data_IF_326351742045
#
_entry.id   IF_326351742045
#
_cell.length_a   1.000
_cell.length_b   1.000
_cell.length_c   1.000
_cell.angle_alpha   90.00
_cell.angle_beta   90.00
_cell.angle_gamma   90.00
#
_symmetry.space_group_name_H-M   'P 1'
#
loop_
_entity.id
_entity.type
_entity.pdbx_description
1 polymer ?
#
# COMPACT_ATOMS: atom_id res chain seq x y z
N UNK A 1 3.76 -17.75 -9.72
CA UNK A 1 3.76 -16.41 -9.81
C UNK A 1 5.24 -15.96 -10.40
N UNK A 2 6.27 -16.15 -9.18
CA UNK A 2 7.44 -15.24 -9.49
C UNK A 2 7.91 -15.42 -10.56
N UNK A 3 8.51 -16.91 -10.93
CA UNK A 3 9.16 -17.19 -12.24
C UNK A 3 8.57 -16.88 -13.74
N UNK A 4 7.26 -16.66 -13.33
CA UNK A 4 6.64 -15.82 -15.09
C UNK A 4 6.38 -14.59 -14.69
N UNK A 5 7.30 -13.43 -13.22
CA UNK A 5 6.98 -12.79 -13.52
C UNK A 5 8.05 -12.03 -13.83
N UNK A 6 9.15 -13.27 -13.41
CA UNK A 6 10.99 -12.63 -13.64
C UNK A 6 11.68 -12.35 -14.85
N UNK A 7 11.12 -13.21 -15.56
CA UNK A 7 11.32 -12.90 -16.93
C UNK A 7 10.90 -11.83 -18.22
N UNK A 8 10.02 -11.04 -18.22
CA UNK A 8 9.31 -10.10 -18.37
C UNK A 8 10.35 -8.93 -18.32
N UNK A 9 10.29 -9.02 -16.45
CA UNK A 9 11.00 -7.89 -15.66
C UNK A 9 12.15 -7.81 -16.45
N UNK A 10 13.02 -8.55 -16.93
CA UNK A 10 14.53 -8.71 -17.11
C UNK A 10 14.04 -8.64 -18.46
N UNK A 11 13.22 -8.29 -19.23
CA UNK A 11 13.27 -8.41 -20.68
C UNK A 11 12.55 -6.56 -20.37
N UNK A 12 11.88 -6.23 -19.72
CA UNK A 12 12.07 -4.85 -19.54
C UNK A 12 12.82 -4.33 -19.46
N UNK A 13 14.05 -4.91 -18.29
CA UNK A 13 15.30 -4.08 -18.26
C UNK A 13 16.25 -3.65 -19.23
N UNK A 14 16.17 -4.88 -19.58
CA UNK A 14 16.90 -5.11 -21.42
C UNK A 14 16.62 -3.76 -22.39
N UNK A 15 15.23 -3.75 -22.16
CA UNK A 15 14.63 -2.81 -23.50
C UNK A 15 15.25 -1.36 -22.14
N UNK A 16 14.81 -1.09 -21.40
CA UNK A 16 15.57 0.28 -20.48
C UNK A 16 16.60 0.56 -20.89
N UNK A 17 17.63 -0.29 -20.56
CA UNK A 17 19.10 0.49 -20.84
C UNK A 17 19.29 -0.04 -21.93
N UNK A 18 18.64 -0.33 -23.15
CA UNK A 18 18.78 0.34 -24.58
C UNK A 18 17.98 0.92 -25.37
N UNK A 19 16.86 1.77 -25.14
CA UNK A 19 16.08 2.41 -25.90
C UNK A 19 16.15 3.73 -24.83
N UNK A 20 16.04 3.77 -23.45
CA UNK A 20 15.75 4.51 -22.32
C UNK A 20 17.13 5.75 -22.29
N UNK A 21 16.63 6.58 -21.71
CA UNK A 21 17.88 7.92 -21.63
C UNK A 21 18.95 7.13 -20.19
N UNK A 22 20.26 7.22 -19.95
CA UNK A 22 20.44 6.96 -19.07
C UNK A 22 20.51 7.13 -17.56
N UNK A 23 19.58 8.00 -17.59
CA UNK A 23 19.16 8.58 -16.17
C UNK A 23 17.86 8.05 -15.73
N UNK A 24 17.24 7.01 -16.42
CA UNK A 24 16.00 5.68 -16.46
C UNK A 24 16.03 5.70 -15.09
N UNK A 25 15.16 5.24 -14.23
CA UNK A 25 14.49 4.68 -12.94
C UNK A 25 13.17 3.66 -13.59
N UNK A 26 13.88 2.31 -13.22
CA UNK A 26 12.41 1.21 -13.25
C UNK A 26 11.73 1.45 -11.84
N UNK A 27 10.52 2.16 -11.39
CA UNK A 27 9.49 2.06 -10.23
C UNK A 27 8.69 0.76 -10.18
N UNK A 28 9.71 -0.56 -9.44
CA UNK A 28 8.23 -1.93 -9.21
C UNK A 28 7.10 -1.59 -8.46
N UNK A 29 6.01 -1.93 -8.76
CA UNK A 29 5.08 -1.68 -7.85
C UNK A 29 4.25 -3.28 -8.01
N UNK A 30 5.13 -4.26 -8.98
CA UNK A 30 4.47 -5.59 -9.37
C UNK A 30 4.36 -6.94 -7.89
N UNK A 31 3.72 -7.58 -7.66
CA UNK A 31 3.88 -8.73 -6.77
C UNK A 31 4.51 -10.16 -7.39
N UNK A 32 5.06 -10.69 -7.04
CA UNK A 32 5.20 -11.13 -5.90
C UNK A 32 7.23 -10.17 -5.73
N UNK A 33 7.33 -8.58 -5.20
CA UNK A 33 7.77 -7.98 -5.17
C UNK A 33 9.19 -8.64 -4.74
N UNK A 34 9.57 -9.03 -3.87
CA UNK A 34 10.63 -9.63 -3.09
C UNK A 34 11.19 -10.42 -3.97
N UNK A 35 10.47 -11.34 -4.92
CA UNK A 35 11.19 -12.57 -5.85
C UNK A 35 11.78 -11.79 -6.95
N UNK A 36 11.03 -10.62 -7.24
CA UNK A 36 11.42 -10.20 -8.75
C UNK A 36 12.74 -8.76 -8.64
N UNK A 37 12.59 -8.80 -7.01
CA UNK A 37 13.79 -8.12 -6.97
C UNK A 37 15.14 -8.43 -6.79
N UNK A 38 14.81 -10.01 -6.25
CA UNK A 38 16.10 -10.66 -5.38
C UNK A 38 16.63 -11.44 -7.24
N UNK A 39 15.30 -11.44 -7.70
CA UNK A 39 15.61 -12.36 -9.07
C UNK A 39 16.60 -11.03 -10.16
N UNK A 40 16.18 -9.94 -10.18
CA UNK A 40 16.42 -8.87 -10.81
C UNK A 40 17.72 -8.43 -10.05
N UNK A 41 18.12 -8.28 -9.41
CA UNK A 41 19.07 -7.58 -8.43
C UNK A 41 20.44 -8.93 -8.97
N UNK A 42 19.82 -9.93 -8.70
CA UNK A 42 21.20 -10.94 -9.59
C UNK A 42 21.56 -11.57 -11.16
N UNK A 43 20.02 -11.01 -11.71
CA UNK A 43 20.53 -10.88 -13.57
C UNK A 43 20.80 -9.75 -14.22
N UNK A 44 20.66 -8.38 -13.43
CA UNK A 44 21.07 -7.45 -13.74
C UNK A 44 21.42 -6.71 -12.56
N UNK A 45 22.44 -6.94 -12.02
CA UNK A 45 23.08 -6.01 -11.18
C UNK A 45 23.16 -4.45 -10.85
N UNK A 46 23.24 -4.08 -12.17
CA UNK A 46 23.59 -2.53 -12.54
C UNK A 46 22.07 -1.67 -12.58
N UNK A 47 20.67 -2.75 -13.09
CA UNK A 47 19.77 -2.14 -13.27
C UNK A 47 19.34 -0.88 -12.43
N UNK A 48 18.61 0.13 -12.96
CA UNK A 48 17.79 1.43 -12.01
C UNK A 48 16.86 0.99 -11.37
N UNK A 49 16.94 0.03 -10.81
CA UNK A 49 15.11 -0.59 -9.87
C UNK A 49 15.06 -0.35 -8.58
N UNK A 50 14.03 0.44 -8.16
CA UNK A 50 13.41 0.42 -6.98
C UNK A 50 12.34 -0.32 -6.85
N UNK A 51 12.35 -1.42 -5.57
CA UNK A 51 10.83 -1.90 -5.33
C UNK A 51 10.15 -1.18 -4.13
N UNK A 52 8.77 -0.64 -4.59
CA UNK A 52 7.79 -0.48 -3.37
C UNK A 52 6.43 -1.13 -2.98
N UNK A 53 5.59 -0.27 -2.38
CA UNK A 53 5.01 -0.59 -1.43
C UNK A 53 3.99 0.61 -1.03
N UNK A 54 3.31 0.70 -0.89
CA UNK A 54 1.82 1.68 -1.13
C UNK A 54 1.28 2.08 0.52
N UNK A 55 1.72 0.60 0.98
CA UNK A 55 1.21 0.53 2.55
C UNK A 55 1.71 1.69 3.81
N UNK A 56 2.70 2.03 3.56
CA UNK A 56 3.34 2.77 4.53
C UNK A 56 2.39 4.33 4.35
N UNK A 57 1.90 4.83 2.70
CA UNK A 57 1.36 5.96 2.54
C UNK A 57 -0.22 5.54 2.95
N UNK A 58 -0.36 4.42 2.59
CA UNK A 58 -2.13 4.54 2.87
C UNK A 58 -2.22 4.05 4.91
N UNK A 59 -1.48 3.74 5.39
CA UNK A 59 -1.27 4.17 6.68
C UNK A 59 -0.87 5.67 6.98
N UNK A 60 -0.63 6.54 6.44
CA UNK A 60 0.03 7.78 6.74
C UNK A 60 -1.87 8.44 6.72
N UNK A 61 -2.57 7.87 5.48
CA UNK A 61 -3.92 9.14 4.78
C UNK A 61 -4.64 8.14 6.01
N UNK A 62 -4.60 7.11 6.07
CA UNK A 62 -5.67 7.23 7.65
C UNK A 62 -5.55 7.37 9.10
N UNK A 63 -3.79 7.67 9.03
CA UNK A 63 -3.57 8.79 10.14
C UNK A 63 -4.18 10.01 10.30
N UNK A 64 -4.15 10.28 9.08
CA UNK A 64 -4.42 11.98 8.43
C UNK A 64 -5.99 11.78 8.92
N UNK A 65 -6.98 11.00 8.48
CA UNK A 65 -8.45 10.60 8.46
C UNK A 65 -8.57 10.95 9.92
N UNK A 66 -7.63 10.21 10.86
CA UNK A 66 -8.33 10.53 12.39
C UNK A 66 -7.62 11.42 13.17
N UNK A 67 -6.38 11.81 12.51
CA UNK A 67 -6.88 13.41 13.02
C UNK A 67 -7.11 14.82 12.24
N UNK A 68 -8.49 14.38 11.05
CA UNK A 68 -8.73 14.94 10.36
C UNK A 68 -8.21 16.26 9.57
N UNK A 69 -6.76 15.88 9.32
CA UNK A 69 -5.57 16.61 8.57
C UNK A 69 -5.43 15.88 6.86
N UNK A 70 -5.10 17.31 6.60
CA UNK A 70 -4.77 16.47 4.77
C UNK A 70 -2.82 15.58 4.94
N UNK A 71 -3.13 14.40 4.51
CA UNK A 71 -1.71 13.66 4.60
C UNK A 71 -0.63 14.36 4.49
N UNK A 72 -0.09 15.55 3.80
CA UNK A 72 0.70 16.26 3.36
C UNK A 72 1.13 17.12 4.44
N UNK A 73 -0.09 17.36 5.42
CA UNK A 73 0.83 17.94 6.64
C UNK A 73 1.54 16.87 7.91
N UNK A 74 0.84 15.62 7.33
CA UNK A 74 1.91 14.82 8.27
C UNK A 74 3.41 14.46 8.08
N UNK A 75 4.42 14.60 9.10
CA UNK A 75 5.73 14.25 8.41
C UNK A 75 5.80 12.40 9.62
N UNK A 76 6.42 12.05 8.72
CA UNK A 76 6.42 10.12 9.64
C UNK A 76 7.85 9.59 9.77
N UNK A 77 8.67 9.54 10.75
CA UNK A 77 9.85 8.43 10.32
C UNK A 77 9.20 6.99 10.88
N UNK A 78 9.43 6.56 9.61
CA UNK A 78 9.72 4.88 9.28
C UNK A 78 10.29 4.04 9.19
N UNK A 79 10.48 2.88 9.98
CA UNK A 79 11.61 1.75 9.85
C UNK A 79 11.42 -0.13 9.51
N UNK A 80 11.96 -0.35 9.01
CA UNK A 80 11.72 -1.90 9.33
C UNK A 80 11.88 -2.45 8.08
N UNK A 81 11.48 -3.73 7.35
CA UNK A 81 11.17 -4.25 5.75
C UNK A 81 9.68 -3.83 5.70
N UNK A 82 9.76 -4.50 3.95
CA UNK A 82 8.67 -4.12 3.91
C UNK A 82 7.50 -5.06 4.75
N UNK A 83 6.27 -4.82 4.49
CA UNK A 83 5.15 -5.49 5.08
C UNK A 83 5.61 -5.65 6.98
N UNK A 84 7.22 -5.35 8.05
CA UNK A 84 7.01 -5.61 8.92
C UNK A 84 8.14 -4.44 9.22
N UNK A 85 7.54 -3.01 9.21
CA UNK A 85 7.41 -1.80 9.88
C UNK A 85 7.04 -1.52 10.56
N UNK A 86 7.69 0.03 11.25
CA UNK A 86 6.79 1.20 12.39
C UNK A 86 7.43 2.24 11.95
N UNK A 87 6.09 2.79 12.70
CA UNK A 87 6.66 4.38 12.51
C UNK A 87 6.62 4.63 13.74
N UNK A 88 8.11 5.59 13.86
CA UNK A 88 8.51 5.81 15.50
C UNK A 88 8.10 7.19 16.03
N UNK A 89 7.79 8.24 15.26
CA UNK A 89 7.36 9.50 15.31
C UNK A 89 6.30 9.68 13.92
N UNK A 90 5.33 10.93 14.05
CA UNK A 90 4.42 11.58 13.50
C UNK A 90 4.24 12.75 13.96
N UNK A 91 4.69 13.88 12.84
CA UNK A 91 4.25 14.97 13.29
C UNK A 91 3.27 15.77 12.59
N UNK A 92 2.11 16.77 12.81
CA UNK A 92 1.45 17.43 12.25
C UNK A 92 1.85 18.87 12.27
N UNK A 93 2.28 19.66 11.05
CA UNK A 93 2.72 20.42 10.92
C UNK A 93 3.88 20.72 12.01
N UNK A 94 5.17 20.05 12.29
CA UNK A 94 5.84 20.32 13.01
C UNK A 94 5.77 19.72 14.46
N UNK A 95 4.29 19.28 15.06
CA UNK A 95 3.96 18.78 16.15
C UNK A 95 3.76 17.58 16.41
N UNK A 96 4.13 17.07 17.43
CA UNK A 96 4.76 15.71 17.84
C UNK A 96 2.77 15.35 18.46
N UNK A 97 2.67 14.33 16.97
CA UNK A 97 1.30 13.46 17.38
C UNK A 97 1.39 12.10 17.85
N UNK A 98 2.27 11.62 18.06
CA UNK A 98 2.81 10.51 17.53
C UNK A 98 1.87 9.63 19.28
N UNK A 99 2.15 10.09 20.50
CA UNK A 99 1.03 9.34 21.47
C UNK A 99 -0.24 9.67 21.39
N UNK A 100 -0.49 10.35 20.66
CA UNK A 100 -2.05 10.92 20.38
C UNK A 100 -2.42 9.55 19.71
N UNK A 101 -1.72 9.86 18.12
CA UNK A 101 -1.94 8.02 17.46
C UNK A 101 -2.16 6.81 18.31
N UNK A 102 -0.88 6.65 18.72
CA UNK A 102 -0.59 5.60 19.81
C UNK A 102 -1.77 4.88 20.58
N UNK A 103 -2.06 5.85 21.02
CA UNK A 103 -3.20 5.50 22.46
C UNK A 103 -4.71 5.32 21.13
N UNK A 104 -5.18 6.46 20.29
CA UNK A 104 -5.92 5.82 19.72
C UNK A 104 -6.15 4.73 18.68
N UNK A 105 -4.91 4.23 18.14
CA UNK A 105 -5.00 2.71 17.18
C UNK A 105 -4.73 1.69 18.16
N UNK A 106 -4.40 1.75 19.61
CA UNK A 106 -4.56 0.95 20.78
C UNK A 106 -5.98 0.37 20.85
N UNK A 107 -6.49 1.76 20.43
CA UNK A 107 -8.23 1.08 21.52
C UNK A 107 -9.25 0.64 19.83
N UNK A 108 -8.54 1.49 18.62
CA UNK A 108 -9.75 1.53 16.95
C UNK A 108 -9.04 0.99 16.10
N UNK A 109 -7.36 0.42 16.16
CA UNK A 109 -6.70 0.27 14.94
C UNK A 109 -6.46 1.89 14.06
N UNK A 110 -6.47 1.71 12.97
CA UNK A 110 -6.11 2.89 11.89
C UNK A 110 -7.32 3.11 11.26
N UNK A 111 -8.60 2.51 12.30
CA UNK A 111 -10.33 2.95 11.53
C UNK A 111 -10.76 4.77 12.31
N UNK A 112 -11.03 5.63 10.74
CA UNK A 112 -11.10 7.09 11.30
C UNK A 112 -12.67 6.60 11.94
N UNK A 113 -13.15 8.01 13.29
CA UNK A 113 -14.02 7.84 13.55
C UNK A 113 -14.93 8.69 12.26
N UNK A 114 -14.58 8.99 11.22
CA UNK A 114 -15.84 9.99 10.55
C UNK A 114 -16.07 8.78 9.66
N UNK A 115 -17.24 8.38 9.67
CA UNK A 115 -18.08 7.18 8.96
C UNK A 115 -18.39 7.31 7.25
N UNK A 116 -18.12 8.39 6.85
CA UNK A 116 -17.98 9.28 5.62
C UNK A 116 -16.62 9.28 4.99
N UNK A 117 -15.72 8.55 5.92
CA UNK A 117 -13.81 8.67 5.20
C UNK A 117 -14.22 7.87 3.94
N UNK A 118 -13.70 7.86 3.07
CA UNK A 118 -13.11 7.00 1.94
C UNK A 118 -12.52 5.89 2.67
N UNK A 119 -11.66 5.80 3.70
CA UNK A 119 -11.46 4.42 4.55
C UNK A 119 -12.13 3.52 4.75
N UNK A 120 -13.17 4.37 5.25
CA UNK A 120 -14.82 3.06 5.61
C UNK A 120 -15.34 3.22 4.20
N UNK A 121 -15.25 2.69 2.91
CA UNK A 121 -15.48 2.40 1.97
C UNK A 121 -14.38 1.14 1.30
N UNK A 122 -13.14 0.89 2.32
CA UNK A 122 -12.07 0.31 1.67
C UNK A 122 -12.85 -0.81 1.39
N UNK A 123 -12.33 -2.18 0.77
CA UNK A 123 -12.63 -3.80 0.74
C UNK A 123 -12.87 -4.17 2.19
N UNK A 124 -13.67 -5.34 2.51
CA UNK A 124 -13.56 -5.71 3.72
C UNK A 124 -12.56 -6.31 4.49
N UNK A 125 -11.35 -6.75 3.80
CA UNK A 125 -10.22 -7.52 3.75
C UNK A 125 -9.17 -5.96 4.41
N UNK A 126 -9.53 -4.65 4.09
CA UNK A 126 -8.74 -3.58 3.99
C UNK A 126 -9.18 -3.37 5.65
N UNK A 127 -10.46 -3.16 5.80
CA UNK A 127 -10.73 -2.63 6.99
C UNK A 127 -10.41 -3.77 7.93
N UNK A 128 -10.71 -4.78 7.82
CA UNK A 128 -10.10 -5.82 9.26
C UNK A 128 -8.43 -5.80 9.55
N UNK A 129 -7.91 -5.31 8.32
CA UNK A 129 -6.72 -5.20 8.61
C UNK A 129 -5.83 -3.93 8.93
N UNK A 130 -6.74 -2.92 8.88
CA UNK A 130 -6.85 -1.91 9.67
C UNK A 130 -7.16 -2.04 10.75
N UNK A 131 -8.28 -2.61 11.58
CA UNK A 131 -9.07 -2.86 12.81
C UNK A 131 -7.95 -3.38 13.64
N UNK A 132 -7.21 -4.73 12.96
CA UNK A 132 -6.63 -5.56 14.00
C UNK A 132 -5.48 -4.72 14.06
N UNK A 133 -4.67 -3.22 13.70
CA UNK A 133 -3.51 -2.94 13.67
C UNK A 133 -3.90 -2.61 16.03
N UNK A 134 -4.57 -2.54 15.82
CA UNK A 134 -4.85 -1.86 17.38
C UNK A 134 -4.44 -3.04 18.58
N UNK A 135 -4.22 -4.79 18.32
CA UNK A 135 -3.70 -5.60 18.75
C UNK A 135 -2.29 -5.74 18.78
N UNK A 136 -2.06 -5.24 17.70
CA UNK A 136 -0.32 -5.39 17.82
C UNK A 136 0.15 -3.87 18.23
N UNK A 137 -1.02 -2.41 18.43
CA UNK A 137 -0.50 -1.37 19.09
C UNK A 137 -0.03 -1.29 20.56
N UNK A 138 -1.25 -2.15 20.85
CA UNK A 138 -1.79 -2.73 22.36
C UNK A 138 -0.47 -3.12 22.76
N UNK A 139 -0.11 -4.39 21.97
CA UNK A 139 1.29 -5.15 22.73
C UNK A 139 2.47 -4.61 22.36
N UNK A 140 2.55 -3.70 21.43
CA UNK A 140 3.94 -2.63 21.14
C UNK A 140 3.65 -1.48 21.44
N UNK A 141 3.66 -0.80 22.48
CA UNK A 141 3.61 0.83 23.08
C UNK A 141 4.61 1.30 22.59
N UNK A 142 5.53 0.75 21.85
CA UNK A 142 6.64 1.97 22.09
C UNK A 142 6.31 2.67 20.46
N UNK A 143 5.72 1.74 19.63
CA UNK A 143 5.76 2.25 17.81
C UNK A 143 4.03 2.26 17.48
N UNK A 144 3.83 2.68 16.32
CA UNK A 144 2.60 2.29 15.07
C UNK A 144 3.08 1.26 14.34
N UNK A 145 2.25 0.36 14.42
CA UNK A 145 2.55 -0.97 13.46
C UNK A 145 2.25 -0.62 11.64
N UNK A 146 2.85 -1.07 11.24
CA UNK A 146 2.65 -1.61 9.90
C UNK A 146 1.32 -2.20 9.64
N UNK A 147 0.13 -2.20 9.56
CA UNK A 147 -0.71 -2.97 8.97
C UNK A 147 -0.39 -4.44 8.87
N UNK A 148 0.61 -4.83 8.01
CA UNK A 148 0.80 -5.94 7.44
C UNK A 148 1.48 -7.06 8.57
N UNK A 149 1.81 -6.24 9.78
CA UNK A 149 2.84 -7.07 11.17
C UNK A 149 1.72 -8.34 11.28
N UNK A 150 0.36 -7.91 11.12
CA UNK A 150 -0.52 -9.28 11.42
C UNK A 150 -0.72 -10.46 10.79
N UNK A 151 0.04 -10.41 9.59
CA UNK A 151 0.43 -11.91 9.50
C UNK A 151 1.45 -12.28 9.93
N UNK A 152 2.10 -11.71 10.86
CA UNK A 152 3.53 -12.79 11.18
C UNK A 152 3.01 -12.29 12.30
N UNK A 153 2.46 -11.77 13.34
CA UNK A 153 2.28 -11.59 14.97
C UNK A 153 0.60 -12.06 14.95
N UNK A 154 -0.50 -12.11 14.54
CA UNK A 154 -1.52 -12.49 14.54
C UNK A 154 -2.09 -13.65 13.88
N UNK A 155 -1.11 -14.62 12.89
CA UNK A 155 -1.44 -15.37 12.12
C UNK A 155 -2.40 -16.26 12.30
N UNK A 156 -2.89 -17.06 13.28
CA UNK A 156 -3.87 -18.02 13.79
C UNK A 156 -5.02 -17.06 13.82
N UNK A 157 -4.99 -15.87 14.30
CA UNK A 157 -6.25 -14.88 14.25
C UNK A 157 -6.73 -14.51 12.59
N UNK A 158 -5.49 -14.18 11.76
CA UNK A 158 -5.84 -14.31 10.81
C UNK A 158 -6.36 -15.07 10.17
N UNK A 159 -5.90 -16.62 10.00
CA UNK A 159 -6.20 -17.66 9.41
C UNK A 159 -7.58 -17.84 9.78
N UNK A 160 -8.54 -17.96 11.30
CA UNK A 160 -8.95 -18.01 11.59
C UNK A 160 -10.36 -17.24 10.82
N UNK A 161 -10.24 -15.56 11.36
CA UNK A 161 -10.82 -15.17 10.53
C UNK A 161 -11.19 -14.71 9.39
N UNK A 162 -10.33 -15.40 8.30
CA UNK A 162 -10.16 -15.32 7.27
C UNK A 162 -11.51 -16.49 6.20
N UNK A 163 -12.17 -16.14 5.33
CA UNK A 163 -13.04 -16.90 4.71
C UNK A 163 -12.08 -17.67 3.08
N UNK A 164 -12.16 -18.68 3.60
CA UNK A 164 -11.40 -19.98 2.52
C UNK A 164 -12.17 -19.92 0.88
N UNK A 165 -13.75 -19.33 1.18
CA UNK A 165 -14.37 -19.47 -0.14
C UNK A 165 -14.62 -18.09 -0.24
N UNK A 166 -14.25 -17.03 0.15
CA UNK A 166 -13.72 -15.89 -0.49
C UNK A 166 -13.00 -15.01 0.07
N UNK A 167 -11.84 -14.96 -0.50
CA UNK A 167 -10.63 -14.58 -0.14
C UNK A 167 -10.07 -13.04 -0.42
N UNK A 168 -9.40 -12.63 -0.59
CA UNK A 168 -8.52 -11.17 -1.24
C UNK A 168 -8.94 -11.23 -2.51
N UNK A 169 -8.56 -12.24 -3.38
CA UNK A 169 -8.64 -12.76 -4.85
C UNK A 169 -9.73 -12.60 -5.22
N UNK A 170 -11.11 -12.67 -5.05
CA UNK A 170 -12.64 -13.33 -4.69
C UNK A 170 -12.73 -11.27 -5.12
N UNK A 171 -12.33 -10.58 -4.04
CA UNK A 171 -12.61 -9.15 -3.38
C UNK A 171 -12.58 -8.37 -4.95
N UNK A 172 -11.16 -8.77 -5.48
CA UNK A 172 -10.30 -8.38 -6.33
C UNK A 172 -10.82 -8.10 -7.94
N UNK A 173 -11.13 -9.42 -8.15
CA UNK A 173 -11.96 -10.22 -9.64
C UNK A 173 -13.49 -9.44 -9.18
N UNK A 174 -13.85 -10.13 -8.63
CA UNK A 174 -15.46 -8.95 -8.10
C UNK A 174 -15.93 -7.71 -8.22
N UNK A 175 -14.69 -6.83 -7.75
CA UNK A 175 -14.59 -5.39 -7.36
C UNK A 175 -13.38 -4.82 -8.23
N UNK A 176 -12.74 -5.06 -8.65
CA UNK A 176 -11.76 -3.82 -9.12
C UNK A 176 -11.60 -4.58 -10.55
N UNK A 177 -11.60 -5.79 -11.07
CA UNK A 177 -11.49 -6.40 -12.47
C UNK A 177 -12.80 -6.11 -12.90
N UNK A 178 -14.22 -6.30 -12.20
CA UNK A 178 -15.86 -5.66 -12.96
C UNK A 178 -15.51 -4.23 -13.50
N UNK A 179 -14.48 -3.41 -12.17
CA UNK A 179 -15.48 -1.42 -12.55
C UNK A 179 -14.38 -1.16 -13.87
N UNK A 180 -12.97 -2.03 -14.46
CA UNK A 180 -12.12 -1.91 -15.23
C UNK A 180 -12.78 -2.89 -16.62
N UNK A 181 -13.79 -3.86 -16.43
CA UNK A 181 -14.25 -3.95 -17.80
C UNK A 181 -15.63 -2.89 -17.78
N UNK A 182 -16.34 -3.08 -16.85
CA UNK A 182 -17.34 -1.82 -16.92
C UNK A 182 -17.04 -0.29 -17.57
N UNK A 183 -15.71 0.08 -17.42
CA UNK A 183 -15.32 1.23 -18.15
C UNK A 183 -14.85 0.74 -19.09
N UNK A 184 -14.07 -0.08 -19.55
CA UNK A 184 -14.04 -0.31 -21.05
C UNK A 184 -14.70 -0.58 -21.93
N UNK A 185 -16.32 -0.76 -21.38
CA UNK A 185 -17.48 -1.08 -21.68
C UNK A 185 -18.00 0.32 -21.95
N UNK A 186 -17.81 1.09 -21.14
CA UNK A 186 -18.68 2.57 -21.66
C UNK A 186 -17.76 3.27 -21.90
N UNK A 187 -16.10 3.40 -22.24
CA UNK A 187 -15.43 3.65 -23.26
C UNK A 187 -15.79 3.75 -24.86
N UNK A 188 -15.90 2.32 -24.83
CA UNK A 188 -16.17 1.62 -26.29
C UNK A 188 -17.93 1.97 -26.87
N UNK A 189 -18.61 2.58 -26.08
CA UNK A 189 -19.99 3.10 -26.13
C UNK A 189 -20.01 4.61 -26.07
N UNK A 190 -18.85 4.72 -25.89
CA UNK A 190 -18.60 6.18 -26.58
C UNK A 190 -19.28 7.45 -25.19
N UNK A 191 -19.35 6.99 -23.93
CA UNK A 191 -19.24 7.63 -22.95
C UNK A 191 -18.00 8.01 -21.93
N UNK A 192 -18.54 9.14 -21.64
CA UNK A 192 -17.26 9.64 -20.47
C UNK A 192 -16.62 8.90 -19.25
N UNK A 193 -15.65 8.20 -19.48
CA UNK A 193 -15.21 7.56 -18.49
C UNK A 193 -14.31 8.30 -17.37
N UNK A 194 -14.62 8.69 -15.68
CA UNK A 194 -14.04 9.47 -15.04
C UNK A 194 -12.71 8.50 -14.51
N UNK A 195 -11.20 8.67 -15.38
CA UNK A 195 -10.42 7.77 -14.73
C UNK A 195 -10.23 7.95 -13.49
N UNK A 196 -10.38 8.94 -12.93
CA UNK A 196 -9.69 9.45 -11.34
C UNK A 196 -10.50 8.56 -10.31
N UNK A 197 -11.59 8.14 -10.63
CA UNK A 197 -12.80 7.08 -9.69
C UNK A 197 -11.85 5.40 -9.74
N UNK A 198 -10.74 5.28 -10.90
CA UNK A 198 -10.30 3.85 -11.21
C UNK A 198 -8.72 4.07 -10.51
N UNK A 199 -8.29 4.88 -10.58
CA UNK A 199 -7.12 5.35 -10.09
C UNK A 199 -6.89 5.31 -8.71
N UNK A 200 -7.74 5.88 -8.01
CA UNK A 200 -7.78 5.63 -6.54
C UNK A 200 -7.31 7.25 -5.81
N UNK A 201 -6.61 7.90 -6.71
CA UNK A 201 -5.68 8.98 -6.68
C UNK A 201 -4.22 9.06 -6.12
N UNK A 202 -4.77 7.90 -4.74
CA UNK A 202 -3.56 7.92 -3.53
C UNK A 202 -2.25 7.39 -4.91
N UNK A 203 -2.26 6.29 -5.32
CA UNK A 203 -1.01 5.22 -5.95
C UNK A 203 0.04 6.17 -6.68
N UNK A 204 -1.03 7.16 -7.78
CA UNK A 204 0.01 8.14 -8.82
C UNK A 204 0.52 8.61 -8.17
N UNK A 205 0.27 9.61 -7.08
CA UNK A 205 0.80 10.49 -6.28
C UNK A 205 2.42 10.02 -5.78
N UNK A 206 1.91 8.53 -4.60
CA UNK A 206 3.03 7.67 -4.25
C UNK A 206 4.39 7.44 -5.09
N UNK A 207 3.95 7.52 -6.65
CA UNK A 207 5.42 6.59 -7.55
C UNK A 207 5.64 7.97 -7.96
N UNK A 208 5.05 9.01 -7.75
CA UNK A 208 5.05 10.82 -8.80
C UNK A 208 6.29 11.06 -7.25
N UNK A 209 6.00 10.70 -6.36
CA UNK A 209 6.86 11.47 -4.86
C UNK A 209 8.29 10.69 -5.11
N UNK A 210 8.26 9.10 -5.04
CA UNK A 210 9.39 8.72 -5.39
C UNK A 210 10.23 8.81 -6.72
N UNK A 211 9.63 9.31 -7.63
CA UNK A 211 10.60 9.52 -8.89
C UNK A 211 11.17 10.92 -8.90
N UNK A 212 10.55 11.78 -7.97
CA UNK A 212 11.03 13.46 -7.72
C UNK A 212 12.07 13.06 -6.80
N UNK A 213 12.01 12.15 -5.52
CA UNK A 213 13.23 12.20 -4.52
C UNK A 213 14.65 11.76 -4.97
#
# INVERSE_FOLDING_TARGET
YGLRTIYPMVELIDYCEKYAKPTYWIVNYSNPAAIVAKATFRLRPHARILNICDMPVAIERNMAEILGCDRHDLEVDYFGLNHFGWFTKVRLNGTDVTEELKSYVAENGYMPKNEKSDVMHSDPSWLHTYANSRHICSAFHDYLPNTYMQYYLLGDEVVESSNPNHTRANEVMEGREKRIFDAVADYRAGKEVDLTKFFGGVHGEFIVDVAMS
#
